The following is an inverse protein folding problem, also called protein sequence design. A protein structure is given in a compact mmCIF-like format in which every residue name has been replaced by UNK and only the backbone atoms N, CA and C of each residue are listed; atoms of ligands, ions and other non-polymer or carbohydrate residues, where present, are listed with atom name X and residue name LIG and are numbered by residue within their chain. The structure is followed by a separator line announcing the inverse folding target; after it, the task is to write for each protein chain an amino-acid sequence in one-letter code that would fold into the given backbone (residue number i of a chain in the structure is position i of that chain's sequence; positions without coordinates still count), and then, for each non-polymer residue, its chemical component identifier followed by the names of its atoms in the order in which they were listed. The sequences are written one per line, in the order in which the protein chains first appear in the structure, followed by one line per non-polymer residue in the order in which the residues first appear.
data_IF_613991763459
#
_entry.id   IF_613991763459
#
_cell.length_a   1.000
_cell.length_b   1.000
_cell.length_c   1.000
_cell.angle_alpha   90.00
_cell.angle_beta   90.00
_cell.angle_gamma   90.00
#
_symmetry.space_group_name_H-M   'P 1'
#
loop_
_entity.id
_entity.type
_entity.pdbx_description
1 polymer ?
#
# COMPACT_ATOMS: atom_id res chain seq x y z
N UNK A 1 2.33 -1.62 20.99
CA UNK A 1 2.50 -2.82 20.28
C UNK A 1 3.09 -2.85 19.10
N UNK A 2 2.67 -2.41 18.04
CA UNK A 2 3.00 -2.49 16.62
C UNK A 2 4.73 -1.77 16.25
N UNK A 3 4.97 -0.56 17.07
CA UNK A 3 5.90 -0.15 17.05
C UNK A 3 7.20 -1.02 17.54
N UNK A 4 6.62 -2.04 18.51
CA UNK A 4 7.95 -3.02 18.90
C UNK A 4 7.63 -3.86 18.48
N UNK A 5 7.08 -4.86 17.80
CA UNK A 5 7.01 -5.68 16.52
C UNK A 5 7.71 -5.06 15.40
N UNK A 6 8.20 -4.23 15.30
CA UNK A 6 8.95 -3.89 13.89
C UNK A 6 9.91 -3.44 14.99
N UNK A 7 10.46 -2.79 15.71
CA UNK A 7 11.64 -2.65 16.46
C UNK A 7 12.26 -4.37 16.30
N UNK A 8 11.93 -5.41 16.28
CA UNK A 8 12.50 -6.76 16.49
C UNK A 8 13.34 -7.43 15.57
N UNK A 9 12.13 -6.63 14.39
CA UNK A 9 12.40 -6.74 12.57
C UNK A 9 13.80 -6.32 11.95
N UNK A 10 14.52 -5.18 13.35
CA UNK A 10 15.76 -4.78 13.43
C UNK A 10 17.30 -5.72 13.18
N UNK A 11 16.74 -6.96 13.86
CA UNK A 11 17.55 -7.59 14.83
C UNK A 11 17.93 -8.70 13.68
N UNK A 12 19.30 -9.13 13.31
CA UNK A 12 19.90 -9.25 12.26
C UNK A 12 20.09 -10.92 12.36
N UNK A 13 19.51 -11.45 13.79
CA UNK A 13 19.44 -13.07 14.09
C UNK A 13 17.85 -13.41 13.78
N UNK A 14 16.71 -12.98 13.51
CA UNK A 14 15.41 -12.81 12.83
C UNK A 14 15.20 -12.77 11.78
N UNK A 15 14.87 -13.92 11.47
CA UNK A 15 14.11 -14.22 10.29
C UNK A 15 12.89 -13.11 9.81
N UNK A 16 13.00 -12.13 9.11
CA UNK A 16 11.38 -10.93 9.56
C UNK A 16 10.52 -10.99 7.83
N UNK A 17 9.18 -11.35 8.23
CA UNK A 17 8.41 -11.28 7.41
C UNK A 17 7.35 -10.48 7.92
N UNK A 18 7.06 -9.65 9.03
CA UNK A 18 6.54 -8.17 9.53
C UNK A 18 6.25 -7.27 8.09
N UNK A 19 7.83 -6.97 8.66
CA UNK A 19 8.02 -5.59 7.90
C UNK A 19 7.32 -5.15 6.30
N UNK A 20 6.44 -4.07 5.97
CA UNK A 20 6.30 -3.83 4.61
C UNK A 20 8.12 -3.56 3.26
N UNK A 21 9.18 -3.72 3.72
CA UNK A 21 9.75 -3.29 3.07
C UNK A 21 10.28 -4.16 1.64
N UNK A 22 10.70 -3.19 0.74
CA UNK A 22 10.94 -3.74 -0.03
C UNK A 22 12.54 -4.61 -0.56
N UNK A 23 12.80 -5.44 -1.42
CA UNK A 23 14.08 -5.51 -1.28
C UNK A 23 14.95 -4.79 -1.63
N UNK A 24 16.19 -4.92 -1.04
CA UNK A 24 17.53 -4.00 -0.61
C UNK A 24 18.18 -4.31 -1.99
N UNK A 25 17.63 -5.70 -2.89
CA UNK A 25 18.64 -5.67 -3.87
C UNK A 25 18.42 -5.05 -5.37
N UNK A 26 16.40 -4.32 -5.19
CA UNK A 26 16.23 -3.72 -5.74
C UNK A 26 16.26 -2.05 -6.09
N UNK A 27 17.77 -1.70 -5.09
CA UNK A 27 17.10 -0.09 -4.55
C UNK A 27 18.67 0.23 -5.51
N UNK A 28 18.40 0.93 -6.14
CA UNK A 28 19.75 1.03 -7.33
C UNK A 28 20.68 2.31 -6.75
N UNK A 29 20.74 2.23 -5.97
CA UNK A 29 22.25 3.23 -5.22
C UNK A 29 22.77 4.16 -6.09
N UNK A 30 23.21 3.37 -7.23
CA UNK A 30 24.57 3.77 -7.81
C UNK A 30 23.13 5.01 -8.87
N UNK A 31 22.14 4.62 -9.79
CA UNK A 31 21.43 5.42 -10.69
C UNK A 31 20.98 7.17 -9.77
N UNK A 32 20.45 6.37 -8.29
CA UNK A 32 20.32 7.74 -7.41
C UNK A 32 21.47 8.54 -7.30
N UNK A 33 22.93 7.70 -6.90
CA UNK A 33 23.33 8.94 -6.40
C UNK A 33 24.23 9.68 -7.72
N UNK A 34 24.27 8.50 -9.29
CA UNK A 34 24.30 9.74 -10.35
C UNK A 34 23.62 10.91 -10.79
N UNK A 35 22.18 10.58 -10.49
CA UNK A 35 21.06 11.57 -10.77
C UNK A 35 20.98 12.62 -9.57
N UNK A 36 21.99 12.48 -8.14
CA UNK A 36 22.17 13.18 -7.13
C UNK A 36 22.87 14.12 -7.64
N UNK A 37 24.75 13.63 -8.40
CA UNK A 37 25.68 14.98 -8.66
C UNK A 37 25.04 15.44 -9.66
N UNK A 38 24.57 14.91 -10.50
CA UNK A 38 24.22 15.74 -11.96
C UNK A 38 23.09 16.86 -11.89
N UNK A 39 21.85 16.46 -10.59
CA UNK A 39 20.91 17.65 -9.74
C UNK A 39 21.74 18.74 -8.84
N UNK A 40 22.53 18.18 -8.58
CA UNK A 40 23.81 19.38 -7.86
C UNK A 40 24.81 20.42 -8.44
N UNK A 41 24.89 19.25 -9.62
CA UNK A 41 26.20 20.33 -10.12
C UNK A 41 25.40 21.33 -11.28
N UNK A 42 23.96 20.72 -12.01
CA UNK A 42 23.51 21.30 -13.35
C UNK A 42 22.74 22.71 -11.97
N UNK A 43 21.99 21.93 -11.27
CA UNK A 43 20.74 22.87 -10.72
C UNK A 43 20.85 23.17 -9.62
N UNK A 44 22.37 22.96 -8.77
CA UNK A 44 22.06 23.18 -7.61
C UNK A 44 21.76 23.95 -6.36
N UNK A 45 21.81 25.39 -6.89
CA UNK A 45 20.70 26.52 -6.26
C UNK A 45 19.28 26.77 -5.94
N UNK A 46 19.04 26.06 -7.06
CA UNK A 46 17.51 25.63 -7.34
C UNK A 46 16.91 24.26 -6.77
N UNK A 47 17.71 23.65 -6.53
CA UNK A 47 17.39 21.99 -5.66
C UNK A 47 17.69 22.59 -4.22
N UNK A 48 18.18 23.15 -3.89
CA UNK A 48 18.23 23.53 -2.23
C UNK A 48 17.40 24.95 -2.22
N UNK A 49 16.80 25.64 -2.47
CA UNK A 49 16.17 26.58 -2.41
C UNK A 49 14.39 26.00 -2.23
N UNK A 50 13.81 27.08 -1.68
CA UNK A 50 12.20 26.90 -1.36
C UNK A 50 11.70 26.69 -3.19
N UNK A 51 10.51 26.06 -2.81
CA UNK A 51 9.84 25.58 -4.20
C UNK A 51 8.17 25.44 -3.48
N UNK A 52 7.50 25.18 -4.83
CA UNK A 52 6.10 25.39 -4.75
C UNK A 52 5.71 24.11 -4.18
N UNK A 53 4.13 24.71 -3.24
CA UNK A 53 3.54 23.78 -2.33
C UNK A 53 3.18 22.23 -3.28
N UNK A 54 2.67 22.83 -4.53
CA UNK A 54 2.69 21.39 -5.19
C UNK A 54 3.68 20.35 -5.41
N UNK A 55 4.41 20.61 -5.61
CA UNK A 55 5.85 20.16 -6.19
C UNK A 55 6.15 20.46 -7.64
N UNK A 56 7.65 19.58 -7.82
CA UNK A 56 8.43 20.15 -9.11
C UNK A 56 7.41 19.91 -10.31
N UNK A 57 7.27 20.51 -11.44
CA UNK A 57 6.20 20.38 -12.63
C UNK A 57 6.39 19.91 -13.16
N UNK A 58 7.94 19.23 -13.25
CA UNK A 58 8.28 18.25 -14.07
C UNK A 58 8.41 16.57 -13.99
N UNK A 59 8.32 16.35 -12.21
CA UNK A 59 7.63 15.22 -12.10
C UNK A 59 6.19 14.92 -12.30
N UNK A 60 5.52 16.33 -11.76
CA UNK A 60 4.32 16.33 -11.91
C UNK A 60 3.45 15.63 -13.32
N UNK A 61 4.17 16.26 -14.59
CA UNK A 61 3.94 15.85 -15.93
C UNK A 61 4.19 14.41 -16.07
N UNK A 62 5.72 13.88 -15.59
CA UNK A 62 5.88 12.29 -15.43
C UNK A 62 4.44 11.66 -14.92
N UNK A 63 4.50 11.72 -13.82
CA UNK A 63 3.22 11.09 -13.48
C UNK A 63 2.16 11.25 -14.13
N UNK A 64 1.87 12.32 -14.43
CA UNK A 64 0.55 12.02 -15.46
C UNK A 64 0.88 11.56 -16.82
N UNK A 65 2.02 11.26 -17.48
CA UNK A 65 2.28 10.47 -18.65
C UNK A 65 2.27 9.04 -18.11
N UNK A 66 2.48 8.75 -16.86
CA UNK A 66 2.58 7.10 -16.25
C UNK A 66 0.95 7.12 -16.57
N UNK A 67 0.18 8.02 -15.78
CA UNK A 67 -1.31 7.65 -16.01
C UNK A 67 -2.00 6.98 -17.06
N UNK A 68 -0.89 7.58 -18.10
CA UNK A 68 -1.87 7.95 -19.38
C UNK A 68 -1.24 6.99 -20.22
N UNK A 69 0.03 6.10 -19.88
CA UNK A 69 0.40 5.17 -20.70
C UNK A 69 0.42 3.42 -19.67
N UNK A 70 -0.23 3.60 -18.22
CA UNK A 70 -0.74 2.60 -17.46
C UNK A 70 -2.38 2.69 -17.60
N UNK A 71 -3.06 3.68 -17.75
CA UNK A 71 -5.09 3.42 -17.55
C UNK A 71 -5.34 3.87 -18.66
N UNK A 72 -4.63 4.56 -19.59
CA UNK A 72 -4.99 5.74 -21.12
C UNK A 72 -6.18 7.06 -20.01
N UNK A 73 -5.46 7.21 -18.55
CA UNK A 73 -6.13 8.21 -18.33
C UNK A 73 -5.48 9.76 -18.42
N UNK A 74 -5.89 10.81 -18.95
CA UNK A 74 -5.83 12.36 -18.81
C UNK A 74 -5.44 13.23 -17.60
N UNK A 75 -4.74 12.84 -17.03
CA UNK A 75 -4.75 13.66 -15.76
C UNK A 75 -4.33 15.09 -15.82
N UNK A 76 -3.95 16.26 -15.84
CA UNK A 76 -3.34 17.65 -15.88
C UNK A 76 -2.19 17.77 -14.93
N UNK A 77 -1.56 17.81 -14.85
CA UNK A 77 0.13 17.89 -13.87
C UNK A 77 -0.71 19.02 -12.70
N UNK A 78 -1.74 19.99 -13.27
CA UNK A 78 -2.43 20.71 -12.53
C UNK A 78 -2.97 20.20 -10.99
N UNK A 79 -3.32 19.04 -11.32
CA UNK A 79 -4.25 18.36 -10.68
C UNK A 79 -3.56 16.95 -9.64
N UNK A 80 -2.60 17.54 -9.63
CA UNK A 80 -1.16 16.75 -9.12
C UNK A 80 -0.44 17.16 -7.70
N UNK A 81 -0.65 16.76 -6.63
CA UNK A 81 0.31 17.27 -5.78
C UNK A 81 1.43 16.06 -5.07
N UNK A 82 1.97 16.73 -4.99
CA UNK A 82 3.70 15.83 -4.25
C UNK A 82 3.73 15.76 -2.79
N UNK A 83 3.68 14.54 -2.45
CA UNK A 83 3.65 14.17 -1.06
C UNK A 83 4.76 13.69 -0.21
N UNK A 84 4.80 13.48 1.11
CA UNK A 84 6.13 13.41 1.63
C UNK A 84 5.55 11.56 1.61
N UNK A 85 5.54 10.38 1.00
CA UNK A 85 5.35 9.59 0.52
C UNK A 85 3.30 9.86 0.59
N UNK A 86 2.28 8.46 0.16
CA UNK A 86 1.53 8.55 0.51
C UNK A 86 0.97 8.24 1.96
N UNK A 87 1.62 8.53 2.86
CA UNK A 87 1.01 8.64 3.91
C UNK A 87 0.86 9.70 4.34
N UNK A 88 1.50 11.06 3.73
CA UNK A 88 1.41 12.43 3.94
C UNK A 88 -0.31 13.02 3.35
N UNK A 89 -0.44 12.12 2.03
CA UNK A 89 -1.83 12.67 1.29
C UNK A 89 -2.70 11.60 2.26
N UNK A 90 -2.85 10.78 2.95
CA UNK A 90 -3.78 9.88 3.89
C UNK A 90 -4.06 11.09 4.92
N UNK A 91 -3.45 11.16 5.68
CA UNK A 91 -2.94 12.58 6.51
C UNK A 91 -3.89 13.61 6.36
N UNK A 92 -3.39 14.71 4.85
CA UNK A 92 -3.73 15.42 4.31
C UNK A 92 -5.42 15.51 3.96
N UNK A 93 -5.90 14.28 3.48
CA UNK A 93 -7.05 13.82 3.01
C UNK A 93 -8.09 13.53 4.05
N UNK A 94 -6.99 12.71 5.38
CA UNK A 94 -8.34 12.71 6.85
C UNK A 94 -8.39 14.11 7.84
N UNK A 95 -7.17 15.38 7.17
CA UNK A 95 -7.38 16.82 7.48
C UNK A 95 -8.70 17.54 6.79
N UNK A 96 -8.85 17.23 5.51
CA UNK A 96 -9.48 18.03 4.53
C UNK A 96 -11.12 17.38 4.83
N UNK A 97 -10.79 16.69 5.11
CA UNK A 97 -12.43 15.94 4.61
C UNK A 97 -13.37 15.02 6.22
N UNK A 98 -12.48 14.86 7.09
CA UNK A 98 -12.96 14.10 8.60
C UNK A 98 -13.29 15.41 9.49
N UNK A 99 -14.76 15.57 10.09
CA UNK A 99 -14.91 16.21 11.57
C UNK A 99 -14.63 14.81 12.48
N UNK A 100 -14.79 14.96 13.51
CA UNK A 100 -14.83 14.38 14.45
C UNK A 100 -16.41 13.47 14.39
N UNK A 101 -16.71 12.08 14.40
CA UNK A 101 -17.67 11.51 14.12
C UNK A 101 -18.08 11.30 12.86
N UNK A 102 -17.43 11.71 11.81
CA UNK A 102 -17.76 11.84 10.72
C UNK A 102 -18.18 9.67 10.13
N UNK A 103 -18.71 9.44 9.28
CA UNK A 103 -18.62 8.25 9.15
C UNK A 103 -17.40 8.07 7.74
N UNK A 104 -16.29 6.78 7.72
CA UNK A 104 -15.66 6.91 6.90
C UNK A 104 -15.44 5.17 6.80
N UNK A 105 -15.67 5.21 5.36
CA UNK A 105 -15.91 3.40 5.01
C UNK A 105 -14.02 3.08 4.69
N UNK A 106 -13.88 2.21 5.04
CA UNK A 106 -12.24 0.76 5.11
C UNK A 106 -12.68 0.06 4.63
N UNK A 107 -11.67 -0.70 4.39
CA UNK A 107 -11.81 -2.24 3.84
C UNK A 107 -11.41 -2.87 5.29
N UNK A 108 -11.52 -4.44 5.56
CA UNK A 108 -11.62 -5.38 6.53
C UNK A 108 -10.91 -6.77 6.26
N UNK A 109 -9.76 -6.77 6.36
CA UNK A 109 -8.74 -5.79 7.13
C UNK A 109 -8.06 -4.93 6.04
N UNK A 110 -8.11 -3.67 6.75
CA UNK A 110 -7.48 -2.34 5.99
C UNK A 110 -6.23 -1.77 6.50
N UNK A 111 -6.01 -1.16 5.92
CA UNK A 111 -4.55 -0.68 5.57
C UNK A 111 -4.20 0.21 6.78
N UNK A 112 -3.01 -0.13 7.66
CA UNK A 112 -2.63 -0.13 8.93
C UNK A 112 -2.48 1.19 8.53
N UNK A 113 -1.62 1.70 8.18
CA UNK A 113 -1.15 3.48 7.79
C UNK A 113 -2.46 4.74 7.64
N UNK A 114 -3.60 3.95 6.68
CA UNK A 114 -4.69 4.55 6.52
C UNK A 114 -5.42 4.46 8.13
N UNK A 115 -6.09 3.75 8.57
CA UNK A 115 -6.44 3.66 9.66
C UNK A 115 -5.45 4.13 10.71
N UNK A 116 -4.55 4.35 11.05
CA UNK A 116 -3.60 5.46 11.76
C UNK A 116 -3.88 6.75 11.77
N UNK A 117 -3.46 7.35 10.47
CA UNK A 117 -3.91 8.42 9.66
C UNK A 117 -5.09 9.48 10.22
N UNK A 118 -6.10 8.47 9.61
CA UNK A 118 -7.50 9.09 9.76
C UNK A 118 -8.24 9.06 11.44
N UNK A 119 -7.24 7.87 11.81
CA UNK A 119 -7.96 8.20 13.38
C UNK A 119 -7.48 9.64 14.59
N UNK A 120 -6.34 10.01 13.63
CA UNK A 120 -6.33 11.37 14.44
C UNK A 120 -7.74 12.17 14.47
N UNK A 121 -8.34 12.06 13.34
CA UNK A 121 -9.69 12.78 13.13
C UNK A 121 -10.64 12.61 13.77
N UNK A 122 -10.70 11.35 14.11
CA UNK A 122 -11.75 10.84 15.18
C UNK A 122 -13.20 10.26 14.57
N UNK A 123 -12.68 9.52 13.04
CA UNK A 123 -13.99 9.63 12.66
C UNK A 123 -14.97 8.05 13.22
N UNK A 124 -15.91 7.89 12.68
CA UNK A 124 -16.69 6.52 12.67
C UNK A 124 -16.30 5.91 11.70
N UNK A 125 -15.26 4.46 12.06
CA UNK A 125 -15.01 3.69 10.41
C UNK A 125 -16.36 2.88 10.21
N UNK A 126 -16.35 2.58 8.90
CA UNK A 126 -17.35 1.28 8.87
C UNK A 126 -16.66 0.44 8.01
N UNK A 127 -16.51 -0.63 8.46
CA UNK A 127 -15.42 -1.88 7.66
C UNK A 127 -16.09 -2.62 6.94
N UNK A 128 -15.71 -2.64 5.60
CA UNK A 128 -16.29 -3.52 4.61
C UNK A 128 -15.52 -4.76 4.61
N UNK A 129 -16.04 -6.13 4.61
CA UNK A 129 -15.12 -7.31 4.84
C UNK A 129 -14.64 -7.59 3.08
N UNK A 130 -13.31 -8.22 2.88
CA UNK A 130 -12.84 -8.10 1.72
C UNK A 130 -12.93 -9.69 1.26
N UNK A 131 -13.65 -10.03 -0.13
CA UNK A 131 -13.74 -11.30 -0.41
C UNK A 131 -12.70 -11.97 -0.73
N UNK A 132 -12.53 -12.53 -1.72
CA UNK A 132 -11.29 -13.06 -2.63
C UNK A 132 -11.15 -12.05 -3.99
N UNK A 133 -12.20 -11.91 -4.76
CA UNK A 133 -12.06 -10.35 -5.40
C UNK A 133 -12.45 -9.27 -5.20
N UNK A 134 -12.41 -8.97 -4.37
CA UNK A 134 -12.34 -7.70 -3.50
C UNK A 134 -13.50 -7.43 -2.89
N UNK A 135 -14.54 -6.43 -2.08
CA UNK A 135 -15.50 -5.80 -1.75
C UNK A 135 -16.78 -6.37 -2.27
N UNK A 136 -17.96 -7.43 -1.32
CA UNK A 136 -19.31 -7.79 -2.30
C UNK A 136 -19.73 -6.47 -2.23
N UNK A 137 -20.34 -6.50 -3.24
CA UNK A 137 -21.16 -5.13 -4.07
C UNK A 137 -22.95 -5.12 -3.45
N UNK A 138 -23.50 -6.22 -3.03
CA UNK A 138 -24.44 -5.90 -2.12
C UNK A 138 -24.92 -5.46 -0.81
N UNK A 139 -23.07 -5.84 -0.03
CA UNK A 139 -22.85 -5.23 0.90
C UNK A 139 -22.51 -3.91 0.94
N UNK A 140 -21.45 -3.66 0.17
CA UNK A 140 -21.49 -2.27 0.03
C UNK A 140 -22.11 -1.10 -0.35
N UNK A 141 -23.34 -1.63 -0.83
CA UNK A 141 -24.23 -1.20 -1.61
C UNK A 141 -25.17 -0.14 -0.55
N UNK A 142 -25.44 -1.84 0.46
CA UNK A 142 -26.35 -1.35 2.02
C UNK A 142 -25.84 -0.43 2.71
N UNK A 143 -23.64 -0.59 2.84
CA UNK A 143 -23.55 0.40 3.70
C UNK A 143 -23.57 1.86 2.96
N UNK A 144 -23.09 1.81 1.37
CA UNK A 144 -23.56 3.28 1.26
C UNK A 144 -24.61 4.12 1.48
N UNK A 145 -25.76 3.04 1.17
CA UNK A 145 -27.32 3.86 2.07
C UNK A 145 -27.39 4.17 2.87
N UNK A 146 -26.88 3.30 4.11
CA UNK A 146 -27.35 3.71 5.84
C UNK A 146 -25.97 4.29 6.40
N UNK A 147 -24.93 4.54 6.02
CA UNK A 147 -24.06 5.15 6.54
C UNK A 147 -23.54 6.35 6.02
N UNK A 148 -23.72 6.76 4.58
CA UNK A 148 -23.29 7.67 3.96
C UNK A 148 -21.68 8.27 3.91
N UNK A 149 -21.11 7.57 3.83
CA UNK A 149 -19.38 8.03 4.06
C UNK A 149 -19.04 9.22 3.93
N UNK A 150 -18.47 9.99 4.21
CA UNK A 150 -17.81 11.36 3.73
C UNK A 150 -16.64 10.93 2.84
N UNK A 151 -16.36 9.61 2.69
CA UNK A 151 -15.22 9.01 1.53
C UNK A 151 -15.19 7.91 2.03
N UNK A 152 -15.09 6.68 1.06
CA UNK A 152 -14.42 5.31 1.02
C UNK A 152 -13.27 5.21 0.45
N UNK A 153 -12.28 4.55 1.18
CA UNK A 153 -10.88 4.21 1.13
C UNK A 153 -10.86 2.89 0.43
N UNK A 154 -10.16 2.62 -0.54
CA UNK A 154 -9.33 1.24 -0.58
C UNK A 154 -8.09 0.83 -1.48
N UNK A 155 -7.58 -0.21 -1.77
CA UNK A 155 -6.26 -0.53 -1.77
C UNK A 155 -6.61 -1.75 -3.49
N UNK A 156 -6.82 -1.19 -4.35
CA UNK A 156 -7.75 -2.81 -5.10
C UNK A 156 -6.71 -3.42 -5.96
N UNK A 157 -5.32 -3.33 -5.71
CA UNK A 157 -4.01 -3.68 -6.31
C UNK A 157 -3.51 -3.94 -5.38
N UNK A 158 -3.45 -5.77 -4.82
CA UNK A 158 -2.23 -6.41 -4.29
C UNK A 158 -2.39 -5.64 -2.99
N UNK A 159 -3.61 -5.90 -2.29
CA UNK A 159 -4.13 -4.74 -0.59
C UNK A 159 -3.17 -5.10 0.26
N UNK A 160 -2.78 -4.36 1.06
CA UNK A 160 -2.12 -4.58 2.16
C UNK A 160 -2.68 -4.40 3.56
N UNK A 161 -3.71 -5.45 4.09
CA UNK A 161 -2.21 -6.32 4.39
C UNK A 161 -2.72 -8.20 3.63
N UNK A 162 -4.05 -7.92 3.25
CA UNK A 162 -4.52 -8.90 2.11
C UNK A 162 -4.04 -9.65 1.42
N UNK A 163 -2.77 -8.93 0.54
CA UNK A 163 -2.55 -9.76 -0.97
C UNK A 163 -3.29 -9.49 -1.87
N UNK A 164 -4.89 -9.22 -1.76
CA UNK A 164 -5.67 -9.36 -2.93
C UNK A 164 -5.84 -8.06 -3.76
N UNK A 165 -6.16 -8.36 -5.06
CA UNK A 165 -6.39 -7.83 -5.99
C UNK A 165 -8.14 -7.93 -6.60
N UNK A 166 -8.56 -6.91 -6.44
CA UNK A 166 -10.08 -6.50 -7.24
C UNK A 166 -10.13 -7.36 -8.51
N UNK A 167 -11.22 -7.86 -8.69
CA UNK A 167 -11.45 -8.46 -10.38
C UNK A 167 -11.51 -7.18 -11.33
N UNK A 168 -11.62 -7.41 -12.53
CA UNK A 168 -12.40 -6.11 -12.96
C UNK A 168 -13.54 -6.29 -12.83
N UNK A 169 -14.48 -6.93 -13.08
CA UNK A 169 -16.34 -7.33 -12.41
C UNK A 169 -16.50 -6.66 -11.31
N UNK A 170 -15.27 -6.81 -10.12
CA UNK A 170 -15.56 -6.30 -9.10
C UNK A 170 -15.92 -5.07 -9.25
N UNK A 171 -14.45 -3.96 -9.57
CA UNK A 171 -14.29 -2.86 -10.26
C UNK A 171 -15.58 -2.10 -9.94
N UNK A 172 -16.35 -2.62 -11.65
CA UNK A 172 -17.13 -2.38 -12.25
C UNK A 172 -18.09 -2.35 -11.71
N UNK A 173 -18.35 -3.08 -10.84
CA UNK A 173 -20.07 -3.15 -10.18
C UNK A 173 -19.97 -2.11 -8.80
N UNK A 174 -18.85 -1.94 -8.22
CA UNK A 174 -18.18 -1.48 -7.25
C UNK A 174 -18.55 0.24 -7.55
N UNK A 175 -18.13 0.84 -9.26
CA UNK A 175 -17.48 2.00 -9.58
C UNK A 175 -19.24 2.41 -10.06
N UNK A 176 -20.29 1.60 -10.16
CA UNK A 176 -21.74 2.03 -10.34
C UNK A 176 -22.21 2.45 -9.08
N UNK A 177 -22.05 1.78 -8.13
CA UNK A 177 -22.21 2.14 -6.52
C UNK A 177 -22.05 3.00 -6.35
N UNK A 178 -20.59 3.86 -6.05
CA UNK A 178 -20.11 5.02 -5.98
C UNK A 178 -20.88 6.03 -6.77
N UNK A 179 -20.76 6.16 -7.89
CA UNK A 179 -21.19 6.63 -8.98
C UNK A 179 -22.88 7.23 -8.19
N UNK A 180 -23.51 6.14 -7.93
CA UNK A 180 -25.22 6.37 -7.54
C UNK A 180 -25.17 7.10 -6.16
N UNK A 181 -24.06 6.63 -5.52
CA UNK A 181 -23.87 7.36 -4.21
C UNK A 181 -23.79 8.63 -4.01
N UNK A 182 -22.77 9.07 -5.08
CA UNK A 182 -21.66 10.16 -5.00
C UNK A 182 -20.58 10.52 -3.76
N UNK A 183 -20.16 9.07 -3.19
CA UNK A 183 -19.54 9.27 -2.03
C UNK A 183 -18.04 9.30 -2.81
N UNK A 184 -17.01 9.79 -2.63
CA UNK A 184 -15.58 9.93 -2.91
C UNK A 184 -14.73 8.67 -2.38
N UNK A 185 -14.69 8.08 -3.32
CA UNK A 185 -13.33 6.96 -3.35
C UNK A 185 -12.06 7.40 -3.54
N UNK A 186 -11.34 7.28 -2.44
CA UNK A 186 -9.87 7.72 -2.37
C UNK A 186 -9.00 5.71 -2.70
N UNK A 187 -8.53 5.77 -4.40
CA UNK A 187 -7.85 4.50 -3.98
C UNK A 187 -6.22 4.56 -4.29
N UNK A 188 -5.90 4.30 -3.40
CA UNK A 188 -4.38 3.90 -3.17
C UNK A 188 -3.44 2.87 -3.96
N UNK A 189 -3.00 3.17 -4.89
CA UNK A 189 -2.10 2.49 -5.71
C UNK A 189 -0.74 2.17 -6.03
N UNK A 190 -0.27 1.90 -4.41
CA UNK A 190 0.76 1.62 -4.16
C UNK A 190 1.67 0.28 -5.04
N UNK A 191 0.76 -0.55 -5.04
CA UNK A 191 1.62 -1.86 -5.30
C UNK A 191 0.83 -2.36 -7.24
N UNK A 192 -0.03 -1.41 -7.66
CA UNK A 192 -0.67 -1.66 -9.07
C UNK A 192 0.00 -1.94 -9.95
N UNK A 193 2.00 -1.43 -10.21
CA UNK A 193 2.86 -1.96 -11.19
C UNK A 193 3.65 -3.26 -11.00
N UNK A 194 3.52 -3.82 -9.93
CA UNK A 194 3.94 -4.50 -9.30
C UNK A 194 2.88 -6.14 -9.03
N UNK A 195 2.64 -6.12 -10.58
CA UNK A 195 1.63 -7.96 -10.91
C UNK A 195 2.32 -8.72 -11.58
N UNK A 196 2.20 -10.12 -11.11
CA UNK A 196 2.57 -11.17 -11.40
C UNK A 196 1.83 -11.50 -12.70
N UNK A 197 0.59 -11.18 -13.11
CA UNK A 197 -0.15 -11.46 -14.34
C UNK A 197 -0.14 -10.65 -15.31
N UNK A 198 -0.13 -10.90 -16.52
CA UNK A 198 -0.94 -9.85 -17.37
C UNK A 198 -2.07 -9.39 -17.63
N UNK A 199 -2.62 -9.73 -16.77
CA UNK A 199 -4.33 -9.15 -17.11
C UNK A 199 -4.40 -7.67 -16.54
N UNK A 200 -5.15 -6.87 -17.20
CA UNK A 200 -5.08 -5.55 -17.53
C UNK A 200 -6.71 -4.80 -16.42
N UNK A 201 -6.26 -4.95 -15.34
CA UNK A 201 -7.49 -4.29 -14.33
C UNK A 201 -7.71 -2.09 -14.59
N UNK A 202 -8.59 -2.10 -14.92
CA UNK A 202 -9.15 -0.32 -14.77
C UNK A 202 -8.94 0.03 -13.64
N UNK A 203 -8.29 1.26 -13.50
CA UNK A 203 -8.54 2.10 -11.80
C UNK A 203 -9.65 3.12 -11.84
N UNK A 204 -10.32 2.65 -10.53
CA UNK A 204 -11.36 3.56 -10.49
C UNK A 204 -11.58 5.09 -11.15
N UNK A 205 -9.85 5.25 -11.57
CA UNK A 205 -9.93 6.80 -11.97
C UNK A 205 -10.37 6.99 -13.47
N UNK A 206 -10.37 5.85 -14.10
CA UNK A 206 -11.18 5.02 -15.77
C UNK A 206 -12.41 4.74 -15.57
N UNK A 207 -13.22 4.39 -14.69
CA UNK A 207 -14.21 4.12 -14.31
C UNK A 207 -15.53 5.05 -13.90
N UNK A 208 -14.83 6.24 -13.15
CA UNK A 208 -15.97 7.04 -12.11
C UNK A 208 -15.64 8.07 -12.77
N UNK A 209 -16.53 9.50 -12.75
CA UNK A 209 -16.08 10.53 -13.03
C UNK A 209 -15.10 11.49 -12.07
N UNK A 210 -14.45 12.34 -12.40
CA UNK A 210 -13.24 13.15 -12.03
C UNK A 210 -13.32 13.86 -10.61
N UNK A 211 -14.75 14.28 -10.12
CA UNK A 211 -15.11 14.48 -8.84
C UNK A 211 -15.38 13.31 -7.82
N UNK A 212 -15.45 12.38 -8.27
CA UNK A 212 -15.80 10.95 -7.82
C UNK A 212 -14.62 9.89 -7.02
N UNK A 213 -13.80 10.42 -7.19
CA UNK A 213 -12.31 10.11 -7.29
C UNK A 213 -11.02 10.91 -7.20
N UNK A 214 -10.88 10.39 -6.13
CA UNK A 214 -9.01 10.81 -5.88
C UNK A 214 -8.08 9.67 -5.70
N UNK A 215 -6.80 9.93 -6.26
CA UNK A 215 -5.83 8.51 -6.61
C UNK A 215 -4.79 9.16 -6.28
N UNK A 216 -4.08 7.97 -5.42
CA UNK A 216 -2.95 8.11 -4.07
C UNK A 216 -1.84 7.06 -5.04
N UNK A 217 -0.29 7.51 -5.38
CA UNK A 217 0.41 6.60 -5.71
C UNK A 217 1.77 6.76 -4.81
N UNK A 218 2.65 6.02 -4.92
CA UNK A 218 3.76 6.14 -4.16
C UNK A 218 5.17 5.91 -4.96
N UNK A 219 6.37 6.52 -4.63
CA UNK A 219 8.05 5.86 -5.72
C UNK A 219 8.16 4.76 -4.36
N UNK A 220 7.76 4.65 -3.42
CA UNK A 220 8.42 3.77 -1.96
C UNK A 220 8.42 2.19 -2.92
N UNK A 221 7.39 1.92 -3.51
CA UNK A 221 7.48 0.11 -4.10
C UNK A 221 8.56 -0.08 -5.32
N UNK A 222 8.47 1.12 -6.13
CA UNK A 222 9.07 0.86 -7.46
C UNK A 222 10.03 2.09 -7.86
N UNK A 223 10.92 2.54 -6.91
CA UNK A 223 11.90 2.94 -6.72
C UNK A 223 13.05 2.94 -5.75
N UNK A 224 12.68 3.53 -4.28
CA UNK A 224 13.14 3.54 -3.20
C UNK A 224 12.27 4.02 -2.21
N UNK A 225 12.19 3.54 -0.86
CA UNK A 225 10.99 3.96 0.16
C UNK A 225 11.88 5.37 0.80
N UNK A 226 13.16 5.23 0.84
CA UNK A 226 14.15 6.05 1.72
C UNK A 226 13.78 8.05 1.03
N UNK A 227 13.79 7.62 -0.33
CA UNK A 227 13.12 9.08 -1.23
C UNK A 227 12.19 9.72 -0.87
N UNK A 228 11.69 8.77 0.22
CA UNK A 228 10.06 9.66 0.93
C UNK A 228 8.98 10.70 0.01
N UNK A 229 8.40 9.83 -1.20
CA UNK A 229 8.01 10.26 -2.41
C UNK A 229 6.83 9.81 -2.90
N UNK A 230 5.51 10.38 -2.72
CA UNK A 230 4.39 10.21 -3.66
C UNK A 230 3.57 11.49 -3.76
N UNK A 231 2.45 11.24 -3.89
CA UNK A 231 1.33 11.75 -4.89
C UNK A 231 0.03 11.83 -4.74
N UNK A 232 -1.01 12.68 -4.71
CA UNK A 232 -2.01 12.57 -4.80
C UNK A 232 -2.52 13.41 -6.17
N UNK A 233 -3.40 12.44 -6.77
CA UNK A 233 -4.28 13.18 -8.01
C UNK A 233 -6.03 13.40 -7.72
N UNK A 234 -6.05 14.31 -7.94
CA UNK A 234 -8.08 14.91 -7.54
C UNK A 234 -8.26 15.82 -8.47
N UNK A 235 -9.51 16.20 -8.74
CA UNK A 235 -9.85 17.11 -8.90
C UNK A 235 -9.41 19.10 -8.12
N UNK A 236 -9.51 19.44 -9.29
CA UNK A 236 -8.78 21.10 -8.86
C UNK A 236 -9.36 21.40 -7.25
N UNK A 237 -10.40 21.22 -7.19
CA UNK A 237 -11.17 21.75 -5.55
C UNK A 237 -10.45 21.15 -4.47
N UNK A 238 -10.03 19.66 -4.67
CA UNK A 238 -9.69 18.70 -3.90
C UNK A 238 -7.97 18.81 -3.57
N UNK A 239 -8.09 19.21 -4.76
CA UNK A 239 -6.26 19.66 -5.00
C UNK A 239 -5.81 21.16 -4.27
N UNK A 240 -6.53 21.98 -4.51
CA UNK A 240 -6.99 23.14 -3.68
C UNK A 240 -6.64 23.22 -2.35
N UNK A 241 -7.37 22.78 -1.92
CA UNK A 241 -7.82 22.81 -0.42
C UNK A 241 -6.44 21.41 0.08
N UNK A 242 -5.67 20.47 0.01
CA UNK A 242 -5.05 20.37 -0.25
C UNK A 242 -3.34 20.65 -0.03
N UNK A 243 -3.41 21.40 -1.16
CA UNK A 243 -2.21 22.34 -1.27
C UNK A 243 -2.55 23.43 0.18
N UNK A 244 -3.71 23.86 0.70
CA UNK A 244 -3.74 24.79 2.28
C UNK A 244 -3.52 24.03 3.34
N UNK A 245 -3.77 22.51 3.02
CA UNK A 245 -3.52 21.78 4.37
C UNK A 245 -2.26 22.00 4.50
N UNK A 246 -1.37 21.50 3.87
CA UNK A 246 0.18 21.00 3.12
C UNK A 246 1.04 21.96 3.84
N UNK A 247 0.73 23.45 3.20
CA UNK A 247 1.33 24.55 3.70
C UNK A 247 1.41 24.81 5.04
N UNK A 248 0.37 24.36 5.44
CA UNK A 248 0.07 24.61 7.11
C UNK A 248 1.21 23.41 7.80
N UNK A 249 1.49 22.70 6.84
CA UNK A 249 2.17 21.00 7.65
C UNK A 249 3.76 21.52 7.78
N UNK A 250 3.97 21.40 6.10
CA UNK A 250 5.69 21.68 5.73
C UNK A 250 5.68 22.23 4.73
N UNK A 251 5.04 23.08 4.13
CA UNK A 251 5.03 24.03 3.18
C UNK A 251 5.39 23.69 2.19
N UNK A 252 6.55 22.18 1.46
CA UNK A 252 6.37 21.84 0.23
C UNK A 252 7.57 20.55 0.64
N UNK A 253 7.06 19.75 -0.06
CA UNK A 253 7.39 18.24 0.01
C UNK A 253 9.25 18.27 -0.75
N UNK A 254 10.28 17.97 -0.31
CA UNK A 254 11.77 17.68 -0.44
C UNK A 254 12.14 18.17 -1.86
N UNK A 255 12.49 19.22 -2.19
CA UNK A 255 12.36 19.46 -4.14
C UNK A 255 13.81 18.80 -4.15
N UNK A 256 14.45 18.86 -3.58
CA UNK A 256 15.92 18.07 -4.34
C UNK A 256 15.74 16.43 -4.29
N UNK A 257 14.96 15.66 -3.53
CA UNK A 257 14.73 14.44 -3.68
C UNK A 257 13.73 14.26 -4.96
N UNK A 258 12.85 15.12 -5.18
CA UNK A 258 11.94 15.59 -6.70
C UNK A 258 12.80 15.66 -7.44
N UNK A 259 13.71 16.35 -7.68
CA UNK A 259 14.48 16.62 -8.79
C UNK A 259 15.33 15.29 -9.49
N UNK A 260 16.11 14.88 -7.92
CA UNK A 260 17.10 13.72 -8.24
C UNK A 260 16.02 12.38 -8.72
N UNK A 261 14.88 12.14 -8.23
CA UNK A 261 13.83 11.65 -9.00
C UNK A 261 13.58 11.82 -10.28
N UNK A 262 13.21 13.24 -10.35
CA UNK A 262 12.80 13.31 -12.34
C UNK A 262 13.81 12.98 -13.08
N UNK A 263 15.02 13.38 -12.68
CA UNK A 263 16.21 13.11 -13.39
C UNK A 263 16.47 11.59 -13.51
N UNK A 264 16.10 10.64 -12.31
CA UNK A 264 16.36 9.45 -12.47
C UNK A 264 15.28 8.61 -13.51
N UNK A 265 14.10 9.05 -13.01
CA UNK A 265 13.07 8.67 -14.40
C UNK A 265 13.26 9.25 -15.38
N UNK A 266 14.20 10.32 -15.99
CA UNK A 266 14.08 10.54 -17.11
C UNK A 266 15.79 9.55 -18.20
N UNK A 267 16.51 9.50 -17.20
CA UNK A 267 17.68 8.62 -17.08
C UNK A 267 17.60 7.17 -17.37
N UNK A 268 16.96 6.67 -16.69
CA UNK A 268 16.71 5.27 -16.41
C UNK A 268 15.38 4.81 -17.23
N UNK A 269 15.64 3.04 -17.47
CA UNK A 269 14.26 2.67 -18.02
C UNK A 269 13.53 1.86 -16.62
N UNK A 270 12.71 2.83 -16.08
CA UNK A 270 12.10 2.37 -14.64
C UNK A 270 11.01 0.86 -15.32
N UNK A 271 10.15 0.96 -16.88
CA UNK A 271 9.54 -0.29 -16.87
C UNK A 271 10.63 -1.36 -16.75
N UNK A 272 11.80 -1.60 -17.91
CA UNK A 272 12.96 -2.77 -17.34
C UNK A 272 13.20 -2.88 -15.65
N UNK A 273 13.36 -1.66 -14.89
CA UNK A 273 13.51 -2.04 -13.10
C UNK A 273 12.13 -2.87 -13.07
N UNK A 274 11.06 -1.98 -13.13
CA UNK A 274 10.10 -2.83 -12.04
C UNK A 274 10.09 -4.25 -13.12
N UNK A 275 9.99 -4.47 -14.12
CA UNK A 275 9.99 -6.13 -14.46
C UNK A 275 10.88 -6.76 -13.54
N UNK A 276 12.06 -6.61 -13.03
CA UNK A 276 12.85 -7.14 -12.43
C UNK A 276 12.45 -7.39 -11.03
N UNK A 277 11.84 -6.15 -10.28
CA UNK A 277 10.87 -6.51 -9.10
C UNK A 277 10.04 -7.68 -9.54
N UNK A 278 9.13 -7.47 -10.63
CA UNK A 278 8.33 -8.35 -10.53
C UNK A 278 8.31 -9.97 -10.71
N UNK A 279 9.51 -10.17 -11.37
CA UNK A 279 10.35 -11.18 -11.86
C UNK A 279 10.88 -12.05 -10.13
N UNK A 280 11.53 -10.72 -9.44
CA UNK A 280 11.86 -11.62 -8.44
C UNK A 280 11.34 -11.91 -7.20
N UNK A 281 9.92 -11.16 -7.51
CA UNK A 281 8.72 -11.18 -6.08
C UNK A 281 7.96 -12.07 -6.47
N UNK A 282 7.43 -12.62 -7.59
CA UNK A 282 7.04 -13.55 -8.41
C UNK A 282 7.64 -14.84 -7.69
N UNK A 283 8.86 -15.10 -7.94
CA UNK A 283 9.48 -16.51 -7.75
C UNK A 283 9.51 -16.87 -6.05
N UNK A 284 10.02 -15.55 -5.38
CA UNK A 284 9.88 -15.13 -3.93
C UNK A 284 8.13 -16.08 -3.27
N UNK A 285 7.23 -15.07 -3.94
CA UNK A 285 6.24 -15.50 -3.60
C UNK A 285 5.76 -17.10 -3.83
N UNK A 286 6.08 -17.09 -5.17
CA UNK A 286 5.23 -18.65 -5.43
C UNK A 286 6.41 -20.01 -4.64
N UNK A 287 7.54 -19.31 -3.94
CA UNK A 287 8.66 -20.57 -3.56
C UNK A 287 7.85 -20.76 -1.99
N UNK A 288 7.44 -19.24 -1.95
CA UNK A 288 6.39 -19.14 -0.56
C UNK A 288 5.52 -19.51 0.01
N UNK A 289 4.54 -19.82 -1.06
CA UNK A 289 2.87 -20.72 -1.12
C UNK A 289 3.37 -21.94 -1.48
N UNK A 290 4.62 -22.33 -2.13
CA UNK A 290 4.38 -24.13 -2.40
C UNK A 290 4.97 -24.67 -0.79
N UNK A 291 6.14 -23.84 -0.27
CA UNK A 291 6.23 -24.22 1.16
C UNK A 291 5.15 -24.25 1.97
N UNK A 292 4.18 -23.48 2.03
CA UNK A 292 3.22 -23.42 2.95
C UNK A 292 2.88 -24.78 2.63
N UNK A 293 2.32 -24.94 0.98
CA UNK A 293 1.21 -26.02 0.60
C UNK A 293 1.75 -27.17 1.22
N UNK A 294 2.87 -27.12 1.52
CA UNK A 294 3.56 -28.52 1.55
C UNK A 294 4.00 -28.96 3.58
N UNK A 295 3.64 -27.58 4.22
CA UNK A 295 3.97 -27.85 5.34
C UNK A 295 3.02 -27.13 6.30
N UNK A 296 2.19 -26.34 5.84
CA UNK A 296 0.99 -25.70 7.21
C UNK A 296 -0.10 -26.72 7.48
N UNK A 297 -0.80 -26.90 8.37
CA UNK A 297 -1.81 -27.43 8.57
C UNK A 297 -2.89 -26.78 7.69
N UNK A 298 -3.28 -27.88 7.29
CA UNK A 298 -5.00 -27.79 6.37
C UNK A 298 -5.88 -26.96 7.02
N UNK A 299 -6.49 -26.59 8.34
CA UNK A 299 -7.14 -25.82 8.98
C UNK A 299 -6.64 -23.87 8.94
N UNK A 300 -5.33 -23.98 7.92
CA UNK A 300 -4.85 -22.70 8.15
C UNK A 300 -5.02 -22.39 6.74
N UNK A 301 -5.78 -21.56 6.56
CA UNK A 301 -6.38 -20.66 4.75
C UNK A 301 -5.05 -19.51 4.40
N UNK A 302 -4.71 -18.95 3.40
CA UNK A 302 -4.23 -18.09 3.26
C UNK A 302 -4.55 -17.30 1.86
N UNK A 303 -4.01 -16.39 1.64
CA UNK A 303 -4.43 -15.58 0.30
C UNK A 303 -3.43 -16.08 -0.38
N UNK A 304 -3.62 -15.55 -2.05
CA UNK A 304 -3.06 -16.56 -3.52
C UNK A 304 -2.54 -15.37 -4.26
N UNK A 305 -1.78 -14.08 -3.76
CA UNK A 305 -1.84 -13.01 -4.58
C UNK A 305 -1.19 -13.28 -6.10
N UNK A 306 -1.50 -12.18 -6.79
CA UNK A 306 -1.32 -12.19 -8.35
C UNK A 306 -0.26 -10.52 -8.30
N UNK A 307 0.34 -10.30 -7.24
CA UNK A 307 1.62 -9.13 -6.99
C UNK A 307 1.50 -8.89 -5.93
N UNK A 308 2.14 -7.47 -5.79
CA UNK A 308 2.41 -6.89 -4.18
C UNK A 308 3.48 -7.63 -3.79
N UNK A 309 3.33 -8.03 -2.22
CA UNK A 309 4.35 -8.19 -1.29
C UNK A 309 3.79 -9.07 -0.17
N UNK A 310 2.64 -9.20 -0.24
CA UNK A 310 2.44 -9.69 0.97
C UNK A 310 1.06 -10.73 0.74
N UNK A 311 1.09 -12.38 2.08
CA UNK A 311 0.42 -13.07 2.00
C UNK A 311 -0.44 -13.07 3.24
N UNK A 312 -1.89 -13.24 3.33
CA UNK A 312 -2.76 -13.18 4.56
C UNK A 312 -2.80 -14.15 4.94
N UNK A 313 -2.37 -15.02 6.00
CA UNK A 313 -3.20 -16.04 6.68
C UNK A 313 -4.07 -15.83 7.27
N UNK A 314 -5.35 -16.69 7.51
CA UNK A 314 -6.32 -16.91 8.12
C UNK A 314 -5.97 -18.16 9.11
N UNK A 315 -5.90 -17.94 10.41
CA UNK A 315 -6.02 -19.33 11.39
C UNK A 315 -7.24 -19.71 11.77
N UNK A 316 -7.54 -20.90 12.16
CA UNK A 316 -8.36 -20.93 13.14
C UNK A 316 -9.18 -20.43 14.35
N UNK A 317 -9.93 -20.28 14.74
CA UNK A 317 -10.86 -19.29 15.85
C UNK A 317 -10.31 -20.12 16.76
N UNK A 318 -9.63 -21.29 17.05
CA UNK A 318 -8.93 -21.28 18.49
C UNK A 318 -8.12 -20.76 18.32
N UNK A 319 -7.36 -20.29 17.78
CA UNK A 319 -5.77 -19.90 17.18
C UNK A 319 -5.92 -18.33 17.52
N UNK A 320 -5.10 -17.71 18.30
CA UNK A 320 -4.51 -16.38 18.65
C UNK A 320 -3.09 -15.98 17.41
N UNK A 321 -3.51 -14.99 17.00
CA UNK A 321 -2.11 -14.69 15.89
C UNK A 321 -1.00 -14.29 16.89
N UNK A 322 -1.70 -13.47 17.90
CA UNK A 322 -0.64 -12.93 18.87
C UNK A 322 0.32 -13.95 19.69
N UNK A 323 -0.55 -15.15 20.15
CA UNK A 323 0.31 -15.93 20.81
C UNK A 323 1.15 -17.18 19.81
N UNK A 324 0.78 -16.98 18.64
CA UNK A 324 1.67 -17.25 17.08
C UNK A 324 2.69 -16.64 17.05
N UNK A 325 2.67 -15.46 16.81
CA UNK A 325 3.34 -14.31 17.14
C UNK A 325 4.56 -14.18 18.27
N UNK A 326 4.28 -14.71 19.66
CA UNK A 326 5.12 -14.99 20.81
C UNK A 326 6.29 -16.00 20.40
N UNK A 327 5.89 -17.03 19.92
CA UNK A 327 6.27 -18.32 19.61
C UNK A 327 7.07 -18.35 18.84
N UNK A 328 6.77 -17.46 17.69
CA UNK A 328 7.51 -17.73 16.47
C UNK A 328 8.88 -17.30 16.27
N UNK A 329 8.56 -15.90 17.82
CA UNK A 329 9.57 -15.26 17.68
C UNK A 329 10.57 -16.04 18.68
N UNK A 330 10.09 -16.52 19.20
CA UNK A 330 11.12 -17.58 20.17
C UNK A 330 11.77 -18.56 18.80
N UNK A 331 11.41 -18.84 17.97
CA UNK A 331 12.19 -19.35 16.96
C UNK A 331 12.72 -18.50 16.13
N UNK A 332 12.78 -17.38 16.32
CA UNK A 332 13.50 -16.35 15.26
C UNK A 332 12.89 -16.56 14.20
N UNK A 333 11.70 -16.20 13.75
CA UNK A 333 10.69 -15.45 12.94
C UNK A 333 9.86 -14.54 13.44
N UNK A 334 9.99 -13.22 12.92
CA UNK A 334 8.80 -12.46 13.05
C UNK A 334 7.95 -12.31 11.95
N UNK A 335 6.43 -12.31 12.33
CA UNK A 335 5.46 -12.17 11.35
C UNK A 335 4.74 -11.13 12.07
N UNK A 336 3.51 -10.52 11.33
CA UNK A 336 2.51 -9.38 11.82
C UNK A 336 1.27 -9.81 12.14
N UNK A 337 0.95 -9.96 12.85
CA UNK A 337 -0.30 -10.07 13.92
C UNK A 337 -1.48 -9.83 13.00
N UNK A 338 -2.98 -9.91 13.07
CA UNK A 338 -4.18 -8.84 12.36
C UNK A 338 -4.64 -8.10 12.79
N UNK A 339 -4.72 -8.26 14.42
CA UNK A 339 -5.61 -7.23 14.87
C UNK A 339 -5.44 -5.46 14.86
N UNK A 340 -4.04 -5.34 14.43
CA UNK A 340 -4.20 -4.08 14.42
C UNK A 340 -4.56 -3.58 12.84
N UNK A 341 -4.79 -4.30 11.80
CA UNK A 341 -5.56 -3.83 10.72
C UNK A 341 -6.92 -3.68 10.56
N UNK A 342 -7.83 -4.00 11.84
CA UNK A 342 -9.27 -4.06 11.96
C UNK A 342 -9.41 -2.89 13.09
N UNK A 343 -10.40 -2.06 12.35
CA UNK A 343 -11.19 -0.87 13.53
C UNK A 343 -11.62 -1.04 14.41
N UNK A 344 -12.26 -2.07 14.64
CA UNK A 344 -13.09 -2.59 15.53
C UNK A 344 -12.19 -3.71 16.96
N UNK A 345 -10.38 -3.81 16.77
CA UNK A 345 -9.90 -4.40 17.67
C UNK A 345 -10.26 -6.05 16.99
N UNK A 346 -10.88 -6.30 16.31
CA UNK A 346 -11.12 -7.97 15.44
C UNK A 346 -9.72 -8.48 14.79
N UNK A 347 -9.50 -9.49 14.24
CA UNK A 347 -8.40 -9.93 13.41
C UNK A 347 -7.91 -10.48 14.12
N UNK A 348 -7.67 -11.17 15.86
CA UNK A 348 -6.42 -12.52 16.20
C UNK A 348 -6.51 -13.65 15.31
N UNK A 349 -7.36 -13.74 14.55
CA UNK A 349 -6.91 -14.84 13.48
C UNK A 349 -5.94 -14.63 12.53
N UNK A 350 -5.96 -13.49 12.33
CA UNK A 350 -5.20 -13.00 11.15
C UNK A 350 -3.56 -12.63 11.06
N UNK A 351 -2.80 -13.10 10.24
CA UNK A 351 -1.03 -12.71 10.07
C UNK A 351 -1.03 -12.27 8.77
N UNK A 352 -0.23 -11.31 8.80
CA UNK A 352 0.39 -10.30 7.46
C UNK A 352 2.03 -11.37 7.62
N UNK A 353 2.03 -12.02 6.06
CA UNK A 353 3.75 -12.24 5.88
C UNK A 353 3.87 -11.42 4.54
N UNK A 354 5.01 -10.74 4.84
CA UNK A 354 6.15 -10.60 3.07
C UNK A 354 7.18 -10.90 3.21
N UNK A 355 6.71 -11.54 1.74
CA UNK A 355 7.92 -12.16 0.61
C UNK A 355 8.82 -11.66 0.09
N UNK A 356 8.76 -10.29 0.02
CA UNK A 356 9.54 -9.28 -0.65
C UNK A 356 11.09 -9.43 -0.01
N UNK A 357 11.40 -9.67 1.18
CA UNK A 357 12.33 -8.85 1.87
C UNK A 357 13.35 -9.83 2.06
N UNK A 358 12.87 -11.33 1.70
CA UNK A 358 13.46 -12.08 2.41
C UNK A 358 14.32 -13.11 0.78
N UNK A 359 15.40 -13.60 1.11
CA UNK A 359 15.88 -14.62 -0.14
C UNK A 359 15.47 -16.08 0.22
N UNK A 360 15.51 -16.92 -0.85
CA UNK A 360 14.77 -18.19 -0.84
C UNK A 360 15.74 -18.58 0.19
N UNK A 361 16.41 -18.84 0.82
CA UNK A 361 16.62 -19.75 1.99
C UNK A 361 16.47 -19.22 3.20
N UNK A 362 15.84 -18.12 3.42
CA UNK A 362 15.15 -17.58 4.43
C UNK A 362 14.11 -17.53 4.31
N UNK A 363 13.46 -17.69 3.55
CA UNK A 363 11.82 -18.10 3.30
C UNK A 363 11.98 -19.59 3.80
N UNK A 364 12.75 -20.28 3.28
CA UNK A 364 12.69 -21.55 3.22
C UNK A 364 12.84 -22.04 4.64
N UNK A 365 13.89 -21.60 5.45
CA UNK A 365 13.84 -21.90 7.11
C UNK A 365 13.00 -20.56 8.04
N UNK A 366 12.32 -20.06 7.37
CA UNK A 366 11.22 -19.39 8.00
C UNK A 366 10.04 -19.52 8.03
N UNK A 367 9.53 -19.97 7.16
CA UNK A 367 8.37 -20.82 6.57
C UNK A 367 8.06 -22.32 7.63
N UNK A 368 9.45 -22.82 7.52
CA UNK A 368 9.76 -24.29 8.03
C UNK A 368 9.59 -24.44 9.40
N UNK A 369 10.23 -23.13 10.17
CA UNK A 369 9.55 -22.59 11.54
C UNK A 369 8.25 -22.43 12.04
N UNK A 370 7.70 -21.52 11.10
CA UNK A 370 6.68 -20.75 11.26
C UNK A 370 5.16 -22.69 11.08
N UNK A 371 5.46 -23.46 10.21
CA UNK A 371 4.96 -24.05 10.40
C UNK A 371 4.82 -25.13 11.56
N UNK A 372 5.89 -25.20 12.30
CA UNK A 372 6.41 -25.93 13.25
C UNK A 372 5.63 -25.55 14.60
N UNK A 373 5.80 -24.31 14.73
CA UNK A 373 4.84 -23.42 15.69
C UNK A 373 3.44 -23.86 15.64
N UNK A 374 2.78 -23.51 14.23
CA UNK A 374 1.69 -23.37 13.77
C UNK A 374 1.04 -25.33 14.29
N UNK A 375 1.28 -26.12 14.06
CA UNK A 375 1.60 -27.58 14.41
C UNK A 375 1.83 -27.84 16.10
N UNK A 376 2.40 -27.31 16.86
CA UNK A 376 2.49 -27.17 18.12
C UNK A 376 1.06 -27.06 18.80
N UNK A 377 0.39 -25.75 17.99
CA UNK A 377 -0.43 -25.45 18.24
C UNK A 377 -2.00 -26.31 18.36
N UNK A 378 -1.49 -26.61 17.16
CA UNK A 378 -2.34 -28.06 16.08
C UNK A 378 -2.71 -29.15 17.54
N UNK A 379 -1.70 -29.55 18.13
CA UNK A 379 -1.34 -30.79 18.84
C UNK A 379 -1.87 -30.50 20.12
N UNK A 380 -2.15 -28.87 20.66
CA UNK A 380 -2.18 -28.55 21.94
C UNK A 380 -3.60 -28.17 22.26
N UNK A 381 -4.42 -28.02 21.01
CA UNK A 381 -5.57 -27.63 21.05
C UNK A 381 -6.71 -28.74 20.96
#
# INVERSE_FOLDING_TARGET
MIREILKVTERPDIISFAGGLPSPAFLDTAGVAKSAEQVLSEDGCAALQYATSEGYMPLREWIAGRYRKRFGLSIDPEEILITHGSQQTLDILGRIFINEGDPVMIEAPGYLGAIQAFSQYMPHFHAIPLGEEGPNPSRLAGALESTHPVFSYCIPNSQNPSGISYSTWCREELAGLYEDSGTLLIEDDAYGEIRFTSEKRPSFGSLLPREDVALLGSFSKIVAPGIRLGWLCANREIIDQAVTAKQASDLHSNILCQRILCRYLGENDIDLHISRIIEAYRMQCTHMLRLMDDLFPEEVSYSRPDGGMFIWLTLPKKFSAMQVWKRALDKKVAILPGTPFYTDGSGDQGIRLNFSNSDVEKIEAGITRLAGVLEEYRRAA
#
